data_IF_461957458663
#
_entry.id   IF_461957458663
#
_cell.length_a   1.000
_cell.length_b   1.000
_cell.length_c   1.000
_cell.angle_alpha   90.00
_cell.angle_beta   90.00
_cell.angle_gamma   90.00
#
_symmetry.space_group_name_H-M   'P 1'
#
loop_
_entity.id
_entity.type
_entity.pdbx_description
1 polymer ?
#
# COMPACT_ATOMS: atom_id res chain seq x y z
N UNK A 1 10.75 -4.21 13.70
CA UNK A 1 10.74 -4.89 12.29
C UNK A 1 8.52 -4.59 12.38
N UNK A 2 7.91 -4.08 11.50
CA UNK A 2 7.16 -3.85 11.25
C UNK A 2 6.42 -4.56 9.70
N UNK A 3 5.41 -5.51 9.79
CA UNK A 3 4.46 -5.42 8.42
C UNK A 3 3.93 -4.47 8.06
N UNK A 4 3.83 -4.41 6.51
CA UNK A 4 3.49 -3.53 6.01
C UNK A 4 1.74 -3.77 5.60
N UNK A 5 1.19 -2.90 5.95
CA UNK A 5 -0.32 -2.92 5.94
C UNK A 5 -0.86 -3.51 5.13
N UNK A 6 -1.97 -4.45 5.31
CA UNK A 6 -2.93 -4.90 4.54
C UNK A 6 -4.10 -4.78 4.18
N UNK A 7 -4.56 -4.26 5.74
CA UNK A 7 -5.79 -4.37 5.18
C UNK A 7 -6.45 -2.68 5.57
N UNK A 8 -7.27 -1.99 5.12
CA UNK A 8 -7.60 -0.76 5.37
C UNK A 8 -8.11 -0.42 6.82
N UNK A 9 -8.11 -0.89 7.32
CA UNK A 9 -8.54 -0.83 9.17
C UNK A 9 -7.19 -0.97 9.84
N UNK A 10 -6.13 -1.37 8.77
CA UNK A 10 -4.57 -1.25 9.70
C UNK A 10 -4.06 0.08 9.84
N UNK A 11 -3.25 0.42 11.01
CA UNK A 11 -2.82 1.99 11.22
C UNK A 11 -2.00 1.59 10.16
N UNK A 12 -2.31 3.30 9.66
CA UNK A 12 -0.72 3.84 9.01
C UNK A 12 0.47 4.09 9.47
N UNK A 13 1.78 3.45 9.14
CA UNK A 13 2.51 3.77 10.17
C UNK A 13 3.18 5.29 9.99
N UNK A 14 2.52 5.80 8.77
CA UNK A 14 3.34 6.65 8.16
C UNK A 14 2.89 8.35 8.99
N UNK A 15 1.23 7.83 8.58
CA UNK A 15 0.24 9.56 8.41
C UNK A 15 -0.84 9.63 9.74
N UNK A 16 -0.67 7.92 10.29
CA UNK A 16 -1.63 7.41 10.94
C UNK A 16 -2.88 7.75 10.67
N UNK A 17 -3.84 8.76 11.49
CA UNK A 17 -5.06 9.21 10.76
C UNK A 17 -5.33 10.37 10.30
N UNK A 18 -3.38 11.38 10.43
CA UNK A 18 -3.67 12.83 9.60
C UNK A 18 -4.23 12.74 8.87
N UNK A 19 -4.03 12.18 7.37
CA UNK A 19 -4.19 12.10 6.35
C UNK A 19 -5.61 11.97 5.68
N UNK A 20 -6.14 11.06 6.85
CA UNK A 20 -7.69 10.48 6.41
C UNK A 20 -8.46 12.29 7.03
N UNK A 21 -8.04 12.57 8.01
CA UNK A 21 -8.54 14.17 8.80
C UNK A 21 -8.23 15.24 7.70
N UNK A 22 -7.19 15.12 7.21
CA UNK A 22 -6.98 16.60 6.10
C UNK A 22 -7.95 16.12 5.34
N UNK A 23 -8.30 15.48 4.38
CA UNK A 23 -8.99 15.26 3.68
C UNK A 23 -10.14 15.63 3.86
N UNK A 24 -10.67 15.01 5.11
CA UNK A 24 -12.25 15.19 5.53
C UNK A 24 -12.64 16.37 5.61
N UNK A 25 -11.55 17.01 6.27
CA UNK A 25 -11.29 18.41 6.71
C UNK A 25 -11.47 19.14 5.77
N UNK A 26 -10.86 18.76 4.28
CA UNK A 26 -10.81 19.73 2.83
C UNK A 26 -11.99 19.23 2.16
N UNK A 27 -12.93 18.80 2.97
CA UNK A 27 -14.15 17.85 1.89
C UNK A 27 -14.11 17.39 0.80
N UNK A 28 -12.73 16.29 0.85
CA UNK A 28 -12.22 15.80 -0.81
C UNK A 28 -13.25 13.93 -0.13
N UNK A 29 -13.94 13.61 -1.32
CA UNK A 29 -14.83 12.64 -1.21
C UNK A 29 -13.58 11.41 -1.79
N UNK A 30 -13.00 11.10 -1.28
CA UNK A 30 -11.81 10.22 -1.31
C UNK A 30 -12.41 8.64 -1.25
N UNK A 31 -13.22 8.44 -1.08
CA UNK A 31 -14.12 7.16 -1.47
C UNK A 31 -14.52 6.55 -2.42
N UNK A 32 -15.55 7.36 -3.41
CA UNK A 32 -15.50 6.64 -4.75
C UNK A 32 -14.08 6.63 -5.45
N UNK A 33 -12.88 7.65 -5.45
CA UNK A 33 -11.81 6.79 -5.98
C UNK A 33 -10.99 5.78 -5.53
N UNK A 34 -11.02 5.58 -4.55
CA UNK A 34 -10.03 4.73 -3.09
C UNK A 34 -10.71 3.40 -3.75
N UNK A 35 -12.32 3.51 -4.35
CA UNK A 35 -12.91 1.74 -4.90
C UNK A 35 -12.57 1.53 -6.09
N UNK A 36 -12.43 2.85 -7.03
CA UNK A 36 -12.06 2.55 -8.55
C UNK A 36 -10.78 2.09 -8.21
N UNK A 37 -9.75 2.57 -7.47
CA UNK A 37 -8.25 2.19 -8.04
C UNK A 37 -8.32 0.39 -6.89
N UNK A 38 -8.67 0.57 -5.89
CA UNK A 38 -8.49 -0.85 -5.56
C UNK A 38 -9.07 -1.80 -6.52
N UNK A 39 -10.24 -1.80 -7.43
CA UNK A 39 -10.18 -2.50 -8.27
C UNK A 39 -9.48 -2.71 -9.64
N UNK A 40 -8.32 -1.78 -9.95
CA UNK A 40 -7.81 -1.22 -11.05
C UNK A 40 -6.51 -2.54 -10.09
N UNK A 41 -5.93 -2.08 -9.25
CA UNK A 41 -5.20 -3.02 -8.34
C UNK A 41 -5.19 -4.53 -8.24
N UNK A 42 -6.48 -4.70 -8.22
CA UNK A 42 -6.79 -6.05 -7.79
C UNK A 42 -6.70 -6.44 -9.20
N UNK A 43 -7.28 -6.08 -10.06
CA UNK A 43 -6.98 -6.68 -11.69
C UNK A 43 -5.52 -6.73 -12.11
N UNK A 44 -4.83 -5.91 -11.83
CA UNK A 44 -3.64 -5.60 -12.33
C UNK A 44 -2.62 -6.94 -11.42
N UNK A 45 -2.55 -7.32 -10.45
CA UNK A 45 -2.31 -7.90 -9.15
C UNK A 45 -2.75 -9.83 -10.01
N UNK A 46 -3.44 -9.59 -10.53
CA UNK A 46 -4.09 -11.22 -11.09
C UNK A 46 -2.80 -11.69 -11.91
N UNK A 47 -1.73 -10.80 -12.38
CA UNK A 47 -0.80 -11.32 -13.15
C UNK A 47 0.07 -11.56 -12.76
N UNK A 48 0.26 -12.17 -11.28
CA UNK A 48 0.95 -12.30 -10.50
C UNK A 48 0.68 -13.92 -9.82
N UNK A 49 1.31 -14.71 -9.79
CA UNK A 49 1.01 -16.26 -10.03
C UNK A 49 1.01 -15.99 -8.12
N UNK A 50 0.14 -17.32 -7.98
CA UNK A 50 -0.20 -16.94 -6.03
C UNK A 50 0.74 -17.70 -5.21
N UNK A 51 1.64 -18.41 -6.14
CA UNK A 51 3.12 -19.11 -5.25
C UNK A 51 4.31 -18.15 -5.47
N UNK A 52 4.22 -16.60 -6.33
CA UNK A 52 5.15 -16.32 -6.71
C UNK A 52 6.01 -15.66 -5.59
N UNK A 53 5.93 -15.74 -4.42
CA UNK A 53 6.86 -15.22 -3.35
C UNK A 53 7.09 -16.29 -2.33
N UNK A 54 7.62 -17.51 -2.34
CA UNK A 54 7.29 -18.36 -1.40
C UNK A 54 8.77 -18.81 -1.09
N UNK A 55 8.83 -19.00 0.28
CA UNK A 55 10.37 -19.54 1.14
C UNK A 55 9.79 -21.14 1.92
N UNK A 56 10.01 -21.80 1.35
CA UNK A 56 10.16 -23.49 1.97
C UNK A 56 8.37 -23.73 1.67
N UNK A 57 7.66 -23.87 2.96
CA UNK A 57 6.76 -23.99 3.12
C UNK A 57 5.65 -22.80 3.75
N UNK A 58 6.26 -21.98 3.45
CA UNK A 58 5.61 -20.55 3.30
C UNK A 58 5.81 -19.65 2.30
N UNK A 59 3.83 -19.23 2.38
CA UNK A 59 3.52 -18.10 0.87
C UNK A 59 3.21 -16.97 1.30
N UNK A 60 4.24 -15.99 0.91
CA UNK A 60 4.19 -14.81 1.02
C UNK A 60 3.11 -13.61 0.20
N UNK A 61 3.08 -14.39 -0.94
CA UNK A 61 2.99 -13.89 -2.32
C UNK A 61 1.24 -13.21 -1.66
N UNK A 62 0.12 -13.52 -0.59
CA UNK A 62 -0.70 -13.16 -0.94
C UNK A 62 -0.94 -11.79 0.34
N UNK A 63 -0.05 -11.97 1.20
CA UNK A 63 0.20 -10.58 2.22
C UNK A 63 1.22 -9.48 1.27
N UNK A 64 1.81 -10.09 0.13
CA UNK A 64 2.41 -8.95 -0.21
C UNK A 64 1.43 -8.25 -1.35
N UNK A 65 0.57 -9.19 -2.17
CA UNK A 65 -0.94 -8.23 -2.47
C UNK A 65 -1.70 -7.94 -2.00
N UNK A 66 -1.84 -8.00 -0.62
CA UNK A 66 -2.43 -7.16 0.34
C UNK A 66 -1.65 -5.98 0.58
N UNK A 67 -0.76 -5.90 0.98
CA UNK A 67 0.33 -4.76 1.16
C UNK A 67 0.27 -3.58 0.38
N UNK A 68 0.64 -4.15 -1.35
CA UNK A 68 0.45 -3.65 -2.12
C UNK A 68 -0.88 -2.90 -2.43
N UNK A 69 -2.02 -3.30 -2.45
CA UNK A 69 -3.40 -2.98 -2.08
C UNK A 69 -3.47 -1.55 -1.13
N UNK A 70 -2.72 -1.89 -0.17
CA UNK A 70 -2.94 -0.98 0.71
C UNK A 70 -2.19 0.09 0.37
N UNK A 71 -1.15 -0.13 -0.03
CA UNK A 71 -0.16 1.00 -0.61
C UNK A 71 -0.63 1.66 -1.64
N UNK A 72 -1.37 1.00 -2.92
CA UNK A 72 -2.12 1.84 -3.62
C UNK A 72 -3.21 3.20 -3.34
N UNK A 73 -3.76 2.41 -2.19
CA UNK A 73 -4.86 3.19 -1.45
C UNK A 73 -4.64 4.65 -0.96
N UNK A 74 -3.25 4.20 -0.05
CA UNK A 74 -2.63 5.57 0.71
C UNK A 74 -1.83 6.83 0.00
N UNK A 75 -1.02 5.89 -1.26
CA UNK A 75 -0.51 6.60 -2.14
C UNK A 75 -1.41 7.56 -3.09
N UNK A 76 -2.56 7.32 -3.35
CA UNK A 76 -3.55 8.09 -3.67
C UNK A 76 -4.42 9.00 -3.26
N UNK A 77 -4.59 8.90 -2.00
CA UNK A 77 -4.99 9.71 -0.61
C UNK A 77 -3.71 10.74 -0.30
N UNK A 78 -2.44 10.79 -0.62
CA UNK A 78 -1.07 11.59 -0.70
C UNK A 78 -1.32 12.17 -1.81
N UNK A 79 -1.55 11.63 -2.91
CA UNK A 79 -2.04 12.58 -4.48
C UNK A 79 -3.00 13.69 -4.42
N UNK A 80 -4.54 12.94 -3.84
CA UNK A 80 -5.65 13.98 -3.39
C UNK A 80 -5.12 15.10 -2.90
N UNK A 81 -4.55 14.64 -1.80
CA UNK A 81 -4.17 15.44 -1.12
C UNK A 81 -3.18 16.89 -1.47
N UNK A 82 -2.76 16.62 -2.18
CA UNK A 82 -1.60 17.16 -3.27
C UNK A 82 -0.03 17.37 -2.71
N UNK A 83 -0.13 16.51 -1.83
CA UNK A 83 0.89 16.07 -0.62
C UNK A 83 1.77 14.55 -1.11
N UNK A 84 2.44 14.10 -2.41
CA UNK A 84 2.81 12.98 -2.54
C UNK A 84 3.98 12.64 -1.94
N UNK A 85 4.27 11.58 -1.42
CA UNK A 85 4.80 11.22 0.10
C UNK A 85 5.58 9.99 0.40
N UNK A 86 5.78 9.17 1.04
CA UNK A 86 6.87 8.24 1.01
C UNK A 86 5.70 6.68 0.36
N UNK A 87 4.08 6.85 0.42
CA UNK A 87 3.46 5.75 0.01
C UNK A 87 3.57 6.13 -1.77
N UNK A 88 3.59 6.90 -2.68
CA UNK A 88 3.67 7.47 -3.49
C UNK A 88 5.23 6.46 -4.22
N UNK A 89 6.21 7.22 -3.39
CA UNK A 89 7.38 6.24 -3.36
C UNK A 89 7.29 4.77 -3.26
N UNK A 90 6.86 4.18 -1.94
CA UNK A 90 6.29 2.97 -2.17
C UNK A 90 5.87 2.02 -3.00
N UNK A 91 4.87 3.11 -3.74
CA UNK A 91 4.27 2.50 -4.94
C UNK A 91 4.76 2.13 -6.35
N UNK A 92 5.95 3.16 -6.66
CA UNK A 92 6.67 3.18 -7.69
C UNK A 92 7.82 2.19 -7.86
N UNK A 93 8.29 1.70 -6.30
CA UNK A 93 9.07 0.47 -6.17
C UNK A 93 8.13 -0.82 -6.29
N UNK A 94 6.88 -1.08 -6.07
CA UNK A 94 6.37 -2.03 -6.51
C UNK A 94 6.01 -1.78 -8.16
N UNK A 95 5.74 -0.87 -8.75
CA UNK A 95 5.92 -0.62 -10.52
C UNK A 95 7.25 -0.76 -11.13
N UNK A 96 8.22 -0.72 -10.13
CA UNK A 96 9.19 -1.57 -10.80
C UNK A 96 9.93 -3.13 -10.07
N UNK A 97 9.06 -3.58 -9.82
CA UNK A 97 8.78 -5.33 -9.81
C UNK A 97 9.56 -5.38 -8.63
N UNK A 98 9.89 -4.71 -7.60
CA UNK A 98 10.02 -4.92 -5.79
C UNK A 98 9.26 -4.99 -5.10
N UNK A 99 8.71 -6.09 -4.19
CA UNK A 99 7.32 -6.25 -3.18
C UNK A 99 8.27 -5.89 -1.78
N UNK A 100 7.97 -4.72 -1.38
CA UNK A 100 8.33 -4.39 0.04
C UNK A 100 7.09 -5.01 0.53
N UNK A 101 7.73 -5.52 1.91
CA UNK A 101 6.80 -6.43 3.11
C UNK A 101 7.16 -5.75 4.21
N UNK A 102 7.76 -5.12 4.62
CA UNK A 102 7.76 -4.55 5.68
C UNK A 102 8.70 -3.09 5.96
N UNK A 103 8.76 -2.70 6.87
CA UNK A 103 9.46 -1.07 7.45
C UNK A 103 9.79 -1.60 8.83
N UNK A 104 11.92 -1.20 8.83
CA UNK A 104 12.14 -1.13 9.87
C UNK A 104 11.76 0.16 10.87
N UNK A 105 12.39 0.16 12.15
CA UNK A 105 11.90 1.50 12.47
C UNK A 105 12.49 3.08 12.30
N UNK A 106 14.22 2.74 11.63
CA UNK A 106 14.83 3.99 11.05
C UNK A 106 14.19 3.87 9.50
N UNK A 107 12.84 3.58 9.52
CA UNK A 107 12.07 3.84 7.65
C UNK A 107 12.70 3.18 6.94
N UNK A 108 13.96 2.29 7.28
CA UNK A 108 13.88 0.98 5.86
C UNK A 108 13.40 0.20 5.63
N UNK A 109 13.10 -0.01 4.10
CA UNK A 109 12.33 -0.93 3.69
C UNK A 109 13.17 -2.39 3.27
N UNK A 110 12.13 -2.98 4.42
CA UNK A 110 12.24 -4.75 3.59
C UNK A 110 11.69 -5.18 2.48
N UNK A 111 12.29 -5.68 1.88
CA UNK A 111 12.18 -5.95 0.35
C UNK A 111 12.14 -7.61 0.12
N UNK A 112 10.81 -8.40 -0.03
CA UNK A 112 11.49 -9.64 -0.59
C UNK A 112 11.75 -9.98 -1.98
#
# INVERSE_FOLDING_TARGET
MDWLPGCITDSDPIHGSALRNFLEESQIDYRPVLKEISQLCMRSLRIVADDAITSGPHNFTKPAKDAALYCTRIAAMESMAKKPGRWCQLLALYGSGYWPCGMMPDGTLVVL
#
